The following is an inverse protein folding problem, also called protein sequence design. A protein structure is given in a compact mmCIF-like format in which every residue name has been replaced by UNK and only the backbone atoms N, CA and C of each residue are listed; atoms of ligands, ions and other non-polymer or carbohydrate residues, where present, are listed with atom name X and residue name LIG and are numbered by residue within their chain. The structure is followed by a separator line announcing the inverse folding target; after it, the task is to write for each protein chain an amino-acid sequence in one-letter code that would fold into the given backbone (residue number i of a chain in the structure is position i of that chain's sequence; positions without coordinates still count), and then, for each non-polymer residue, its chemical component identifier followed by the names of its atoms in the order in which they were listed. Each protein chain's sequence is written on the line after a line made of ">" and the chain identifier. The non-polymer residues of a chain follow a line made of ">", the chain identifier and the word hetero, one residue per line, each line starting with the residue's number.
data_IF_840176674960
#
_entry.id   IF_840176674960
#
_cell.length_a   1.000
_cell.length_b   1.000
_cell.length_c   1.000
_cell.angle_alpha   90.00
_cell.angle_beta   90.00
_cell.angle_gamma   90.00
#
_symmetry.space_group_name_H-M   'P 1'
#
loop_
_entity.id
_entity.type
_entity.pdbx_description
1 polymer ?
#
# COMPACT_ATOMS: atom_id res chain seq x y z
N UNK A 1 -34.08 -21.90 -27.70
CA UNK A 1 -32.84 -21.28 -27.68
C UNK A 1 -32.74 -19.63 -27.74
N UNK A 2 -32.87 -18.87 -26.69
CA UNK A 2 -32.95 -18.03 -26.29
C UNK A 2 -31.48 -17.59 -26.56
N UNK A 3 -30.43 -16.77 -27.00
CA UNK A 3 -29.20 -16.52 -26.83
C UNK A 3 -28.93 -15.55 -25.68
N UNK A 4 -27.78 -16.19 -25.51
CA UNK A 4 -27.43 -15.21 -23.55
C UNK A 4 -26.60 -13.87 -23.98
N UNK A 5 -26.02 -13.95 -25.41
CA UNK A 5 -25.12 -12.67 -25.74
C UNK A 5 -26.38 -11.53 -25.56
N UNK A 6 -27.38 -11.50 -25.89
CA UNK A 6 -28.57 -10.08 -26.08
C UNK A 6 -28.44 -9.58 -24.57
N UNK A 7 -28.16 -10.37 -23.49
CA UNK A 7 -28.51 -9.87 -21.59
C UNK A 7 -27.93 -8.67 -21.58
N UNK A 8 -26.60 -8.99 -21.67
CA UNK A 8 -25.09 -8.26 -21.65
C UNK A 8 -24.74 -6.81 -22.24
N UNK A 9 -25.49 -6.58 -23.60
CA UNK A 9 -25.70 -6.16 -24.34
C UNK A 9 -26.70 -4.45 -23.23
N UNK A 10 -27.62 -5.20 -23.09
CA UNK A 10 -29.04 -4.70 -22.36
C UNK A 10 -28.60 -3.96 -20.80
N UNK A 11 -28.07 -4.88 -19.80
CA UNK A 11 -27.58 -4.03 -18.96
C UNK A 11 -25.99 -3.22 -19.08
N UNK A 12 -25.26 -3.22 -20.54
CA UNK A 12 -24.04 -2.54 -20.70
C UNK A 12 -24.89 -0.49 -21.00
N UNK A 13 -26.32 -1.10 -21.81
CA UNK A 13 -26.66 0.07 -22.25
C UNK A 13 -27.50 0.95 -20.92
N UNK A 14 -27.86 0.26 -19.96
CA UNK A 14 -28.63 0.71 -18.75
C UNK A 14 -27.54 1.35 -18.22
N UNK A 15 -26.58 0.62 -17.54
CA UNK A 15 -25.00 1.51 -17.06
C UNK A 15 -25.01 2.49 -17.67
N UNK A 16 -25.01 2.60 -18.99
CA UNK A 16 -24.38 3.83 -19.68
C UNK A 16 -25.02 4.70 -19.80
N UNK A 17 -26.87 4.53 -19.84
CA UNK A 17 -27.61 5.53 -19.63
C UNK A 17 -27.65 6.08 -18.22
N UNK A 18 -27.26 5.14 -16.96
CA UNK A 18 -27.61 5.90 -15.59
C UNK A 18 -26.53 6.56 -15.18
N UNK A 19 -25.48 6.59 -16.27
CA UNK A 19 -24.06 6.57 -16.22
C UNK A 19 -24.18 8.72 -16.78
N UNK A 20 -24.95 8.16 -17.75
CA UNK A 20 -25.29 9.93 -18.55
C UNK A 20 -26.30 10.36 -17.72
N UNK A 21 -27.56 10.07 -16.94
CA UNK A 21 -28.61 10.34 -16.20
C UNK A 21 -27.95 10.84 -15.08
N UNK A 22 -26.65 10.22 -14.54
CA UNK A 22 -26.00 10.97 -12.95
C UNK A 22 -25.25 11.73 -13.07
N UNK A 23 -24.29 11.81 -14.50
CA UNK A 23 -23.67 12.85 -14.52
C UNK A 23 -24.73 14.23 -15.26
N UNK A 24 -25.63 14.15 -16.08
CA UNK A 24 -26.81 15.06 -16.12
C UNK A 24 -27.43 15.44 -14.58
N UNK A 25 -27.75 14.82 -13.76
CA UNK A 25 -28.04 15.19 -12.60
C UNK A 25 -27.17 15.99 -11.81
N UNK A 26 -25.36 15.78 -11.65
CA UNK A 26 -24.88 16.55 -11.27
C UNK A 26 -24.36 17.15 -11.98
N UNK A 27 -24.07 17.83 -13.62
CA UNK A 27 -23.86 18.52 -14.30
C UNK A 27 -25.32 20.15 -13.68
N UNK A 28 -26.45 19.69 -13.81
CA UNK A 28 -27.87 20.42 -13.30
C UNK A 28 -27.42 21.05 -12.16
N UNK A 29 -26.91 19.88 -10.77
CA UNK A 29 -26.68 20.79 -9.47
C UNK A 29 -25.36 21.61 -9.29
N UNK A 30 -24.23 21.22 -10.21
CA UNK A 30 -23.04 22.19 -10.25
C UNK A 30 -23.78 23.73 -10.95
N UNK A 31 -24.44 23.28 -12.41
CA UNK A 31 -24.64 24.87 -13.14
C UNK A 31 -25.54 25.62 -11.84
N UNK A 32 -26.16 24.54 -11.40
CA UNK A 32 -27.24 25.84 -10.32
C UNK A 32 -26.33 26.81 -9.16
N UNK A 33 -25.31 25.28 -8.68
CA UNK A 33 -24.18 26.18 -7.54
C UNK A 33 -23.60 27.58 -8.35
N UNK A 34 -22.76 27.34 -9.12
CA UNK A 34 -22.06 28.27 -9.90
C UNK A 34 -23.08 29.33 -10.35
N UNK A 35 -23.94 29.76 -10.84
CA UNK A 35 -24.78 30.49 -11.41
C UNK A 35 -25.22 31.56 -10.15
N UNK A 36 -25.13 30.93 -9.14
CA UNK A 36 -25.68 31.59 -8.06
C UNK A 36 -24.52 32.32 -7.42
N UNK A 37 -23.03 31.58 -7.62
CA UNK A 37 -22.19 32.58 -6.92
C UNK A 37 -21.40 33.64 -7.96
N UNK A 38 -21.87 33.78 -8.90
CA UNK A 38 -21.48 35.13 -9.92
C UNK A 38 -22.31 35.86 -9.27
N UNK A 39 -21.85 36.98 -8.71
CA UNK A 39 -22.32 38.32 -8.50
C UNK A 39 -22.59 39.10 -10.01
N UNK A 40 -23.01 40.40 -10.02
CA UNK A 40 -23.61 40.92 -11.28
C UNK A 40 -22.28 42.10 -12.10
N UNK A 41 -20.71 41.17 -11.91
CA UNK A 41 -19.84 41.68 -13.04
C UNK A 41 -19.09 39.97 -13.13
N UNK A 42 -19.84 39.66 -14.52
CA UNK A 42 -19.04 38.76 -15.50
C UNK A 42 -19.34 39.58 -16.74
N UNK A 43 -18.46 40.54 -17.12
CA UNK A 43 -18.59 41.11 -18.68
C UNK A 43 -17.64 40.09 -19.34
N UNK A 44 -17.96 39.68 -20.30
CA UNK A 44 -17.52 38.80 -21.87
C UNK A 44 -16.61 37.60 -21.68
N UNK A 45 -17.22 36.65 -21.19
CA UNK A 45 -16.63 35.12 -21.59
C UNK A 45 -17.03 34.21 -23.17
N UNK A 46 -16.71 34.58 -23.90
CA UNK A 46 -16.88 34.30 -25.08
C UNK A 46 -16.72 32.88 -25.65
N UNK A 47 -16.60 32.43 -24.91
CA UNK A 47 -16.83 30.60 -24.90
C UNK A 47 -17.57 29.60 -24.44
N UNK A 48 -17.46 28.99 -25.40
CA UNK A 48 -19.24 28.24 -25.35
C UNK A 48 -19.39 27.32 -23.48
N UNK A 49 -20.39 27.70 -23.03
CA UNK A 49 -20.95 27.31 -21.71
C UNK A 49 -20.29 25.83 -21.57
N UNK A 50 -20.66 24.63 -22.54
CA UNK A 50 -20.47 23.20 -22.67
C UNK A 50 -19.09 23.21 -22.37
N UNK A 51 -18.33 23.76 -22.93
CA UNK A 51 -16.52 23.27 -23.07
C UNK A 51 -16.05 24.11 -21.62
N UNK A 52 -16.48 25.26 -21.45
CA UNK A 52 -16.40 25.21 -19.80
C UNK A 52 -16.70 24.26 -19.08
N UNK A 53 -17.44 24.19 -18.89
CA UNK A 53 -18.19 22.69 -18.16
C UNK A 53 -17.05 20.83 -18.11
N UNK A 54 -16.75 21.19 -19.31
CA UNK A 54 -16.19 19.74 -19.95
C UNK A 54 -14.54 20.39 -19.30
N UNK A 55 -13.83 21.24 -19.14
CA UNK A 55 -12.67 21.66 -18.92
C UNK A 55 -13.04 21.38 -17.23
N UNK A 56 -13.99 21.89 -16.38
CA UNK A 56 -13.87 22.52 -15.69
C UNK A 56 -13.98 20.65 -14.74
N UNK A 57 -14.92 19.78 -15.43
CA UNK A 57 -15.06 18.15 -14.96
C UNK A 57 -13.73 17.46 -15.11
N UNK A 58 -12.95 17.99 -16.09
CA UNK A 58 -11.69 17.02 -16.26
C UNK A 58 -10.77 17.60 -14.91
N UNK A 59 -11.14 18.78 -15.07
CA UNK A 59 -9.38 19.38 -13.65
C UNK A 59 -10.12 18.90 -12.33
N UNK A 60 -11.67 18.72 -12.52
CA UNK A 60 -11.75 17.73 -11.11
C UNK A 60 -11.71 16.50 -11.07
N UNK A 61 -11.98 15.73 -11.72
CA UNK A 61 -11.60 14.32 -11.98
C UNK A 61 -10.10 14.06 -12.03
N UNK A 62 -9.07 14.96 -12.56
CA UNK A 62 -7.42 15.22 -12.56
C UNK A 62 -6.89 15.54 -11.13
N UNK A 63 -7.77 16.49 -10.71
CA UNK A 63 -7.41 16.80 -9.18
C UNK A 63 -8.18 15.89 -8.13
N UNK A 64 -9.18 15.00 -7.89
CA UNK A 64 -9.44 13.97 -7.45
C UNK A 64 -8.84 12.68 -7.60
N UNK A 65 -8.45 12.36 -8.21
CA UNK A 65 -7.49 11.18 -9.03
C UNK A 65 -5.92 11.62 -7.96
N UNK A 66 -5.53 12.69 -8.15
CA UNK A 66 -4.28 12.87 -7.35
C UNK A 66 -4.45 12.82 -6.21
N UNK A 67 -5.94 12.93 -5.87
CA UNK A 67 -5.48 13.13 -4.31
C UNK A 67 -5.38 11.83 -3.80
N UNK A 68 -6.53 10.90 -4.31
CA UNK A 68 -6.14 9.36 -4.25
C UNK A 68 -5.04 8.96 -3.94
N UNK A 69 -4.26 9.08 -5.47
CA UNK A 69 -2.68 8.98 -5.62
C UNK A 69 -2.15 9.39 -3.99
N UNK A 70 -2.26 10.67 -3.57
CA UNK A 70 -1.58 10.94 -2.30
C UNK A 70 -1.67 10.01 -1.35
N UNK A 71 -3.17 9.89 -1.17
CA UNK A 71 -3.29 8.82 0.17
C UNK A 71 -3.05 7.72 -0.20
N UNK A 72 -3.02 7.10 -1.27
CA UNK A 72 -2.17 5.47 -1.56
C UNK A 72 -1.01 5.58 -1.05
N UNK A 73 0.04 6.35 -1.57
CA UNK A 73 1.27 6.79 -1.26
C UNK A 73 1.80 7.12 0.29
N UNK A 74 1.22 8.15 0.49
CA UNK A 74 0.87 8.39 2.26
C UNK A 74 0.45 6.77 3.34
N UNK A 75 -0.50 6.49 2.54
CA UNK A 75 -0.72 5.11 3.68
C UNK A 75 0.40 3.80 3.27
N UNK A 76 0.58 3.36 2.14
CA UNK A 76 1.78 2.76 2.07
C UNK A 76 2.71 2.98 2.40
N UNK A 77 3.08 4.41 2.47
CA UNK A 77 4.89 4.75 3.18
C UNK A 77 4.73 4.84 4.76
N UNK A 78 3.22 5.06 5.46
CA UNK A 78 2.76 5.10 6.83
C UNK A 78 3.39 3.48 7.15
N UNK A 79 2.85 2.27 6.45
CA UNK A 79 2.99 1.02 6.38
C UNK A 79 4.34 0.40 6.46
N UNK A 80 4.83 1.03 5.49
CA UNK A 80 6.13 0.72 5.32
C UNK A 80 6.95 1.09 6.39
N UNK A 81 7.27 2.28 7.03
CA UNK A 81 8.12 3.22 7.85
C UNK A 81 7.72 2.20 9.43
N UNK A 82 6.23 2.11 9.20
CA UNK A 82 5.86 1.06 10.35
C UNK A 82 6.59 0.00 10.57
N UNK A 83 6.64 -0.47 9.95
CA UNK A 83 7.39 -2.19 9.74
C UNK A 83 9.12 -2.02 9.67
N UNK A 84 9.67 -1.35 8.59
CA UNK A 84 11.37 -1.71 8.57
C UNK A 84 11.70 0.10 8.27
N UNK A 85 10.92 0.75 8.70
CA UNK A 85 11.52 2.30 9.33
C UNK A 85 11.28 2.87 10.52
N UNK A 86 12.80 4.12 10.87
CA UNK A 86 12.50 4.57 12.09
C UNK A 86 12.41 6.49 12.20
N UNK A 87 12.32 7.13 13.02
CA UNK A 87 11.94 8.09 12.85
C UNK A 87 13.39 8.59 14.48
N UNK A 88 14.35 9.24 14.61
CA UNK A 88 14.73 9.61 15.60
C UNK A 88 15.64 11.08 15.58
N UNK A 89 15.15 11.64 17.17
CA UNK A 89 15.73 13.03 16.91
C UNK A 89 17.07 12.22 17.81
N UNK A 90 18.20 13.08 17.48
CA UNK A 90 19.57 12.60 17.58
C UNK A 90 19.97 13.43 19.25
N UNK A 91 21.09 13.25 19.68
CA UNK A 91 21.24 14.10 20.79
C UNK A 91 22.05 15.35 20.37
N UNK A 92 22.37 15.66 19.04
CA UNK A 92 22.45 17.30 18.42
C UNK A 92 20.97 17.94 17.91
N UNK A 93 20.55 17.17 18.37
CA UNK A 93 18.98 18.32 17.82
C UNK A 93 18.98 17.67 16.49
N UNK A 94 19.09 16.64 15.70
CA UNK A 94 19.00 16.38 14.44
C UNK A 94 17.80 15.79 14.09
N UNK A 95 17.12 15.37 12.74
CA UNK A 95 16.06 14.45 12.89
C UNK A 95 16.71 13.45 11.34
N UNK A 96 16.47 12.11 12.19
CA UNK A 96 16.53 11.11 10.94
C UNK A 96 16.11 10.43 10.96
N UNK A 97 15.16 10.14 9.36
CA UNK A 97 14.02 9.46 8.67
C UNK A 97 14.41 8.24 8.36
N UNK A 98 14.66 7.11 8.37
CA UNK A 98 15.35 6.16 8.26
C UNK A 98 14.58 4.98 7.67
N UNK A 99 14.62 4.25 6.30
CA UNK A 99 14.02 3.03 6.07
C UNK A 99 14.84 2.18 5.62
N UNK A 100 15.00 0.80 5.99
CA UNK A 100 15.86 -0.20 5.97
C UNK A 100 15.80 -1.17 4.70
N UNK A 101 16.32 -1.34 3.66
CA UNK A 101 15.37 -2.87 2.57
C UNK A 101 17.01 -3.46 2.68
N UNK A 102 16.56 -4.43 2.10
CA UNK A 102 17.64 -5.45 1.14
C UNK A 102 17.86 -4.45 -0.18
N UNK A 103 19.47 -5.23 0.21
CA UNK A 103 20.35 -4.73 -1.21
C UNK A 103 19.48 -4.72 -2.85
N UNK A 104 18.87 -6.02 -2.41
CA UNK A 104 18.31 -6.06 -3.92
C UNK A 104 17.23 -5.46 -4.27
N UNK A 105 16.82 -4.45 -3.53
CA UNK A 105 15.19 -3.54 -3.10
C UNK A 105 15.84 -2.21 -3.59
N UNK A 106 17.28 -2.11 -3.96
CA UNK A 106 17.57 -0.43 -4.11
C UNK A 106 16.89 0.15 -5.17
N UNK A 107 16.50 -0.75 -6.54
CA UNK A 107 15.49 0.35 -6.87
C UNK A 107 14.36 0.53 -6.64
N UNK A 108 13.68 0.29 -5.94
CA UNK A 108 12.54 0.51 -4.73
C UNK A 108 12.93 2.06 -3.87
N UNK A 109 13.98 1.65 -3.62
CA UNK A 109 14.40 3.17 -2.70
C UNK A 109 14.81 3.75 -2.80
N UNK A 110 15.41 3.95 -4.12
CA UNK A 110 15.46 4.87 -5.20
C UNK A 110 14.62 5.93 -5.89
N UNK A 111 13.48 4.87 -6.03
CA UNK A 111 12.03 5.38 -6.80
C UNK A 111 11.56 6.51 -5.50
N UNK A 112 11.21 5.81 -4.19
CA UNK A 112 10.75 6.18 -2.87
C UNK A 112 12.02 7.98 -2.69
N UNK A 113 13.23 7.71 -3.23
CA UNK A 113 14.09 8.98 -2.76
C UNK A 113 13.91 9.66 -3.67
N UNK A 114 13.55 9.60 -5.10
CA UNK A 114 13.31 10.77 -6.46
C UNK A 114 11.68 11.60 -5.89
N UNK A 115 11.16 10.54 -5.30
CA UNK A 115 9.32 10.95 -4.96
C UNK A 115 9.55 12.13 -3.74
N UNK A 116 10.34 11.71 -3.15
CA UNK A 116 9.73 12.26 -1.43
C UNK A 116 10.88 13.68 -1.15
N UNK A 117 12.05 13.09 -1.90
CA UNK A 117 12.77 14.86 -2.25
C UNK A 117 14.07 14.58 -1.86
N UNK A 118 14.84 15.54 -1.23
CA UNK A 118 16.27 15.18 -0.43
C UNK A 118 16.90 14.21 0.52
N UNK A 119 17.36 13.26 0.04
CA UNK A 119 17.60 11.98 0.64
C UNK A 119 19.10 11.04 -0.04
N UNK A 120 19.39 10.55 0.88
CA UNK A 120 20.33 9.49 0.12
C UNK A 120 20.07 7.68 0.51
N UNK A 121 20.66 7.33 -0.19
CA UNK A 121 20.86 6.08 0.19
C UNK A 121 22.13 5.48 0.56
N UNK A 122 22.26 4.99 1.92
CA UNK A 122 24.08 4.78 2.67
C UNK A 122 23.73 3.05 2.46
N UNK A 123 24.64 2.19 2.19
CA UNK A 123 24.88 1.06 1.83
C UNK A 123 25.84 0.97 3.78
N UNK A 124 24.77 -0.30 3.95
CA UNK A 124 25.83 -1.26 5.55
C UNK A 124 26.47 -2.10 4.78
N UNK A 125 26.70 -2.48 6.22
CA UNK A 125 27.63 -3.71 6.20
C UNK A 125 27.19 -5.05 5.28
N UNK A 126 26.14 -5.38 6.01
CA UNK A 126 25.17 -6.34 5.43
C UNK A 126 24.60 -6.05 4.24
N UNK A 127 23.72 -7.10 3.52
CA UNK A 127 23.43 -7.09 2.53
C UNK A 127 22.03 -6.24 2.24
N UNK A 128 22.12 -5.03 3.01
CA UNK A 128 21.15 -4.02 3.35
C UNK A 128 21.68 -2.97 3.20
N UNK A 129 21.05 -1.81 2.65
CA UNK A 129 20.72 -0.31 2.20
C UNK A 129 19.88 0.32 2.96
N UNK A 130 20.06 1.82 3.38
CA UNK A 130 19.62 2.76 4.08
C UNK A 130 18.81 4.00 3.72
N UNK A 131 17.66 3.99 3.06
CA UNK A 131 17.28 5.42 2.97
C UNK A 131 17.20 6.52 4.12
N UNK A 132 17.55 7.18 4.06
CA UNK A 132 17.58 8.46 4.72
C UNK A 132 17.28 9.42 4.55
N UNK A 133 16.07 10.56 5.39
CA UNK A 133 16.02 11.62 5.19
C UNK A 133 16.03 12.30 6.62
N UNK A 134 16.70 13.73 5.65
CA UNK A 134 17.02 14.92 7.31
C UNK A 134 16.90 16.02 6.64
N UNK A 135 16.36 16.22 5.57
CA UNK A 135 16.44 17.71 4.82
C UNK A 135 14.65 18.20 5.69
N UNK A 136 14.73 19.65 5.82
CA UNK A 136 13.55 20.04 6.62
C UNK A 136 12.68 20.00 5.17
N UNK A 137 12.63 20.60 4.15
CA UNK A 137 11.07 20.43 3.28
C UNK A 137 10.91 19.03 2.77
N UNK A 138 12.10 18.15 2.89
CA UNK A 138 11.49 16.29 2.85
C UNK A 138 10.92 15.70 4.10
N UNK A 139 11.44 16.29 5.08
CA UNK A 139 10.43 15.35 6.25
C UNK A 139 9.21 16.31 6.77
N UNK A 140 9.08 17.64 6.26
CA UNK A 140 7.85 17.85 6.09
C UNK A 140 6.65 17.26 5.74
N UNK A 141 7.23 17.34 4.25
CA UNK A 141 6.28 16.04 3.02
C UNK A 141 6.31 15.08 3.35
N UNK A 142 6.90 13.92 4.21
CA UNK A 142 6.98 13.09 4.70
C UNK A 142 5.93 12.69 5.61
N UNK A 143 6.29 14.01 6.42
CA UNK A 143 4.87 14.02 7.63
C UNK A 143 3.50 14.76 7.35
N UNK A 144 3.60 15.31 6.40
CA UNK A 144 1.93 15.91 5.51
C UNK A 144 1.04 14.91 5.02
N UNK A 145 2.19 13.62 3.84
CA UNK A 145 1.71 12.66 3.63
C UNK A 145 1.12 11.36 4.82
N UNK A 146 1.98 11.12 5.70
CA UNK A 146 1.64 9.94 7.09
C UNK A 146 0.72 10.46 8.25
N UNK A 147 0.67 11.39 8.55
CA UNK A 147 0.37 12.27 9.44
C UNK A 147 -1.82 11.63 9.41
N UNK A 148 -1.69 11.03 10.54
CA UNK A 148 -3.26 10.21 10.41
C UNK A 148 -3.01 9.28 9.64
N UNK A 149 -2.45 8.34 9.08
CA UNK A 149 -2.16 7.24 8.67
C UNK A 149 -1.57 5.96 9.40
N UNK A 150 -0.89 6.28 10.41
CA UNK A 150 -0.08 5.11 11.33
C UNK A 150 -1.09 4.42 11.80
N UNK A 151 -0.91 3.00 12.10
CA UNK A 151 -1.54 2.12 12.89
C UNK A 151 -0.94 0.89 13.71
N UNK A 152 -0.04 1.73 14.01
CA UNK A 152 0.78 0.42 14.76
C UNK A 152 1.58 2.12 16.19
N UNK A 153 1.57 1.15 17.10
CA UNK A 153 2.41 1.78 18.67
C UNK A 153 3.57 2.98 17.96
N UNK A 154 4.44 2.61 17.05
CA UNK A 154 5.31 3.35 16.43
C UNK A 154 5.14 4.98 16.47
N UNK A 155 3.37 5.20 15.82
CA UNK A 155 2.83 6.67 16.12
C UNK A 155 3.32 7.47 17.11
N UNK A 156 3.97 7.09 18.04
CA UNK A 156 4.86 8.21 18.83
C UNK A 156 6.36 8.57 18.66
N UNK A 157 7.13 7.65 17.71
CA UNK A 157 8.06 8.20 16.87
C UNK A 157 7.71 9.53 16.17
N UNK A 158 6.76 9.46 14.91
CA UNK A 158 6.31 10.46 14.55
C UNK A 158 5.63 11.66 15.62
N UNK A 159 4.68 11.43 16.35
CA UNK A 159 4.70 12.65 17.42
C UNK A 159 5.41 13.37 17.71
N UNK A 160 6.81 12.84 18.53
CA UNK A 160 8.13 13.27 18.64
C UNK A 160 8.78 14.03 17.59
N UNK A 161 8.48 14.14 16.24
CA UNK A 161 8.74 14.16 15.19
C UNK A 161 8.09 15.49 14.55
N UNK A 162 6.29 15.73 14.96
CA UNK A 162 5.78 16.84 15.25
C UNK A 162 6.07 17.54 16.18
N UNK A 163 6.33 17.52 17.47
CA UNK A 163 6.64 18.38 18.36
C UNK A 163 7.94 18.57 18.05
N UNK A 164 9.18 18.12 17.65
CA UNK A 164 10.20 18.68 17.07
C UNK A 164 10.23 20.32 16.34
N UNK A 165 9.18 19.58 15.25
CA UNK A 165 9.29 20.33 13.98
C UNK A 165 8.51 21.38 14.49
N UNK A 166 7.06 21.61 15.33
CA UNK A 166 6.38 22.42 16.08
C UNK A 166 7.46 23.97 16.75
N UNK A 167 8.31 22.85 17.64
CA UNK A 167 9.37 23.68 18.25
C UNK A 167 10.21 24.76 17.57
N UNK A 168 10.99 23.90 16.90
CA UNK A 168 12.25 24.36 15.90
C UNK A 168 11.86 25.22 15.08
N UNK A 169 10.48 24.82 14.31
CA UNK A 169 10.23 25.79 13.42
C UNK A 169 8.91 27.25 13.41
N UNK A 170 8.33 27.07 14.59
CA UNK A 170 7.46 27.63 15.01
C UNK A 170 6.01 27.22 14.23
N UNK A 171 5.76 26.18 14.19
CA UNK A 171 5.00 25.51 13.35
C UNK A 171 3.19 25.18 14.15
N UNK A 172 2.19 24.87 13.56
CA UNK A 172 1.23 24.27 14.33
C UNK A 172 0.83 22.34 13.72
N UNK A 173 1.65 21.92 13.59
CA UNK A 173 1.28 20.65 13.02
C UNK A 173 0.43 20.15 13.23
N UNK A 174 -1.12 19.66 13.65
CA UNK A 174 -1.84 19.06 14.58
C UNK A 174 -1.52 17.26 14.89
N UNK A 175 -1.36 16.63 16.09
CA UNK A 175 -0.99 15.33 15.87
C UNK A 175 -2.16 14.71 15.87
N UNK A 176 -2.58 13.80 14.73
CA UNK A 176 -3.69 13.31 14.17
C UNK A 176 -3.78 11.39 14.16
N UNK A 177 -5.19 11.26 15.19
CA UNK A 177 -5.06 9.71 15.89
C UNK A 177 -3.93 8.77 14.87
N UNK A 178 -4.11 7.52 15.38
CA UNK A 178 -4.36 6.53 14.54
C UNK A 178 -5.31 6.07 13.93
N UNK A 179 -4.80 5.60 12.52
CA UNK A 179 -6.02 5.05 11.31
C UNK A 179 -6.30 3.70 11.60
N UNK A 180 -8.11 4.06 11.92
CA UNK A 180 -8.54 2.95 11.95
C UNK A 180 -9.07 2.18 11.26
N UNK A 181 -9.56 3.21 9.73
CA UNK A 181 -10.31 2.96 8.70
C UNK A 181 -9.86 1.59 8.21
N UNK A 182 -10.99 0.49 7.14
CA UNK A 182 -11.37 -0.68 7.04
C UNK A 182 -9.86 -0.66 5.89
N UNK A 183 -9.15 -1.97 6.48
CA UNK A 183 -8.31 -2.28 5.79
C UNK A 183 -7.66 -2.47 3.76
N UNK A 184 -9.36 -2.60 3.46
CA UNK A 184 -9.18 -2.75 1.95
C UNK A 184 -9.37 -1.37 1.38
N UNK A 185 -9.65 0.08 2.49
CA UNK A 185 -9.68 1.08 1.51
C UNK A 185 -8.38 1.96 1.25
N UNK A 186 -6.91 1.17 1.61
CA UNK A 186 -5.73 1.92 1.50
C UNK A 186 -5.06 0.75 0.98
N UNK A 187 -3.77 1.47 0.65
CA UNK A 187 -2.18 0.80 0.68
C UNK A 187 -1.60 0.71 1.98
N UNK A 188 -2.24 0.72 3.06
CA UNK A 188 -1.48 0.60 3.92
C UNK A 188 -0.52 -1.15 4.80
N UNK A 189 -1.55 -1.68 4.74
CA UNK A 189 -0.86 -3.19 4.97
C UNK A 189 -0.30 -3.61 3.76
N UNK A 190 -0.44 -3.01 1.97
CA UNK A 190 0.71 -3.47 1.60
C UNK A 190 2.26 -3.07 2.21
N UNK A 191 2.44 -2.28 2.59
CA UNK A 191 3.44 -1.12 2.76
C UNK A 191 4.03 -1.84 4.17
N UNK A 192 3.20 -2.44 4.93
CA UNK A 192 3.60 -3.29 6.10
C UNK A 192 4.13 -4.66 6.12
N UNK A 193 3.34 -5.20 4.83
CA UNK A 193 3.46 -6.74 4.10
C UNK A 193 5.18 -6.62 3.26
N UNK A 194 5.83 -5.50 3.17
CA UNK A 194 6.68 -4.97 2.34
C UNK A 194 7.84 -5.57 3.57
N UNK A 195 7.52 -5.25 4.83
CA UNK A 195 8.42 -4.85 6.17
C UNK A 195 8.72 -6.61 6.25
N UNK A 196 7.28 -6.72 6.65
CA UNK A 196 7.34 -8.41 7.62
C UNK A 196 7.13 -9.23 7.13
N UNK A 197 6.19 -9.40 6.05
CA UNK A 197 5.16 -10.35 5.08
C UNK A 197 6.34 -11.13 4.08
N UNK A 198 5.91 -12.37 3.98
CA UNK A 198 6.66 -13.19 2.90
C UNK A 198 5.28 -14.33 2.57
N UNK A 199 6.05 -14.92 1.24
CA UNK A 199 5.54 -15.48 0.39
C UNK A 199 6.14 -16.85 0.34
N UNK A 200 5.34 -17.92 0.36
CA UNK A 200 5.89 -19.68 0.47
C UNK A 200 5.24 -20.44 -0.63
N UNK A 201 6.14 -21.62 -0.97
CA UNK A 201 5.45 -22.39 -1.54
C UNK A 201 5.91 -23.47 -1.37
N UNK A 202 5.32 -24.44 -0.29
CA UNK A 202 5.76 -25.84 0.25
C UNK A 202 5.53 -27.28 -0.54
N UNK A 203 6.63 -27.59 -0.70
CA UNK A 203 6.22 -29.36 -1.34
C UNK A 203 6.57 -30.29 0.10
N UNK A 204 5.25 -30.95 0.26
CA UNK A 204 5.18 -32.10 1.29
C UNK A 204 4.95 -33.76 0.43
N UNK A 205 5.27 -34.52 1.31
CA UNK A 205 4.65 -36.01 0.69
C UNK A 205 3.29 -35.79 0.28
N UNK A 206 2.42 -35.12 0.91
CA UNK A 206 0.93 -35.57 1.02
C UNK A 206 0.66 -34.17 0.44
N UNK A 207 1.15 -33.05 -0.12
CA UNK A 207 0.54 -31.52 -0.72
C UNK A 207 1.55 -30.83 -0.87
N UNK A 208 0.75 -29.57 -2.22
CA UNK A 208 1.31 -28.67 -2.37
C UNK A 208 0.59 -27.56 -2.14
N UNK A 209 1.33 -26.66 -1.26
CA UNK A 209 1.01 -25.43 -0.73
C UNK A 209 1.33 -24.65 -0.69
N UNK A 210 0.58 -23.25 -0.77
CA UNK A 210 0.80 -21.62 -0.92
C UNK A 210 0.82 -21.07 0.44
N UNK A 211 1.38 -20.39 1.16
CA UNK A 211 1.62 -20.34 2.36
C UNK A 211 2.43 -18.71 2.35
N UNK A 212 1.48 -17.65 3.04
CA UNK A 212 1.60 -16.19 3.20
C UNK A 212 1.65 -16.03 5.17
N UNK A 213 3.10 -15.71 5.11
CA UNK A 213 3.58 -15.41 6.76
C UNK A 213 3.79 -14.11 6.78
N UNK A 214 3.01 -13.43 7.93
CA UNK A 214 3.58 -12.21 8.64
C UNK A 214 3.67 -12.20 10.31
N UNK A 215 5.47 -11.85 10.70
CA UNK A 215 5.73 -12.44 11.85
C UNK A 215 6.35 -10.54 12.36
N UNK A 216 5.08 -9.83 13.67
CA UNK A 216 5.25 -8.95 14.20
C UNK A 216 5.13 -9.26 15.59
N UNK A 217 6.58 -8.18 16.31
CA UNK A 217 6.94 -8.49 18.00
C UNK A 217 5.75 -8.21 18.48
N UNK A 218 5.45 -8.93 19.65
CA UNK A 218 3.87 -8.82 20.30
C UNK A 218 3.86 -7.13 20.85
N UNK A 219 5.12 -6.80 21.39
CA UNK A 219 5.24 -5.43 22.75
C UNK A 219 6.20 -4.38 21.77
N UNK A 220 5.52 -2.90 21.70
CA UNK A 220 6.46 -2.31 21.10
C UNK A 220 6.95 -1.76 22.14
N UNK A 221 8.80 -1.68 21.87
CA UNK A 221 9.55 -1.49 23.10
C UNK A 221 9.72 -0.30 23.85
N UNK A 222 9.37 0.94 23.23
CA UNK A 222 9.51 2.34 23.30
C UNK A 222 8.26 2.57 24.41
N UNK A 223 6.97 2.27 23.96
CA UNK A 223 5.70 2.45 25.10
C UNK A 223 5.11 1.14 25.81
N UNK A 224 5.75 0.22 25.43
CA UNK A 224 5.31 -1.06 26.17
C UNK A 224 4.07 -1.48 25.51
N UNK A 225 3.15 -1.01 24.68
CA UNK A 225 2.11 -1.19 24.07
C UNK A 225 2.58 -2.52 23.06
N UNK A 226 0.94 -3.08 23.29
CA UNK A 226 1.18 -4.30 22.52
C UNK A 226 0.55 -4.57 21.01
N UNK A 227 1.04 -4.71 20.17
CA UNK A 227 0.45 -4.90 18.32
C UNK A 227 -0.89 -5.61 18.42
N UNK A 228 -1.28 -6.24 19.37
CA UNK A 228 -2.55 -7.30 19.17
C UNK A 228 -3.56 -6.69 18.54
N UNK A 229 -4.13 -5.57 18.77
CA UNK A 229 -5.03 -5.15 18.19
C UNK A 229 -5.45 -4.73 16.80
N UNK A 230 -4.26 -4.50 16.35
CA UNK A 230 -3.50 -4.06 14.77
C UNK A 230 -3.82 -5.46 14.34
N UNK A 231 -2.81 -6.58 14.65
CA UNK A 231 -2.61 -7.83 13.92
C UNK A 231 -3.86 -8.73 14.02
N UNK A 232 -4.69 -8.47 14.66
CA UNK A 232 -5.97 -9.31 15.42
C UNK A 232 -7.30 -9.00 14.40
N UNK A 233 -6.78 -7.76 14.28
CA UNK A 233 -7.68 -6.52 12.64
C UNK A 233 -7.08 -7.30 11.49
N UNK A 234 -6.21 -7.41 11.32
CA UNK A 234 -5.83 -7.94 9.74
C UNK A 234 -6.15 -9.56 10.12
N UNK A 235 -5.73 -9.98 10.78
CA UNK A 235 -6.39 -11.54 11.29
C UNK A 235 -7.99 -11.36 10.79
N UNK A 236 -8.53 -10.97 11.35
CA UNK A 236 -10.03 -10.80 11.01
C UNK A 236 -10.38 -10.44 9.47
N UNK A 237 -9.83 -9.74 8.76
CA UNK A 237 -9.64 -9.04 7.73
C UNK A 237 -9.64 -10.22 6.71
N UNK A 238 -8.50 -10.89 7.64
CA UNK A 238 -7.91 -11.91 5.98
C UNK A 238 -8.63 -13.42 6.24
N UNK A 239 -9.92 -13.47 7.46
CA UNK A 239 -10.24 -14.74 7.80
C UNK A 239 -9.27 -16.17 8.32
N UNK A 240 -8.82 -15.06 9.01
CA UNK A 240 -7.40 -16.32 9.95
C UNK A 240 -7.25 -15.95 11.39
N UNK A 241 -6.57 -16.67 12.22
CA UNK A 241 -6.71 -16.81 13.90
C UNK A 241 -5.39 -16.14 13.79
N UNK A 242 -5.04 -15.31 14.89
CA UNK A 242 -4.15 -14.57 15.37
C UNK A 242 -3.17 -16.03 16.50
N UNK A 243 -1.78 -15.96 15.63
CA UNK A 243 -1.30 -16.94 16.57
C UNK A 243 -0.16 -16.16 17.30
N UNK A 244 0.56 -17.01 18.30
CA UNK A 244 1.99 -16.51 18.82
C UNK A 244 3.25 -17.75 18.04
N UNK A 245 4.21 -17.16 17.99
CA UNK A 245 5.39 -18.26 17.42
C UNK A 245 6.41 -18.04 18.47
N UNK A 246 6.91 -18.80 19.55
CA UNK A 246 7.68 -19.02 20.28
C UNK A 246 9.03 -19.24 19.59
N UNK A 247 9.99 -18.10 19.68
CA UNK A 247 11.61 -18.51 18.98
C UNK A 247 12.52 -18.96 19.95
N UNK A 248 12.59 -20.23 20.33
CA UNK A 248 13.60 -20.96 21.12
C UNK A 248 14.54 -20.07 20.86
N UNK A 249 15.39 -19.60 22.58
CA UNK A 249 16.79 -19.03 22.76
C UNK A 249 16.41 -17.40 22.33
N UNK A 250 15.32 -16.62 21.72
CA UNK A 250 15.04 -15.53 22.04
C UNK A 250 13.76 -15.12 23.25
N UNK A 251 14.34 -14.31 24.24
CA UNK A 251 13.17 -13.85 25.62
C UNK A 251 11.93 -13.19 24.75
N UNK A 252 11.92 -13.06 23.47
CA UNK A 252 10.65 -12.33 22.68
C UNK A 252 9.80 -13.01 21.60
N UNK A 253 8.13 -12.80 22.13
CA UNK A 253 7.46 -14.11 21.61
C UNK A 253 6.95 -13.19 20.34
N UNK A 254 6.45 -13.44 19.18
CA UNK A 254 5.99 -12.76 17.81
C UNK A 254 4.52 -12.95 18.06
N UNK A 255 3.53 -12.23 17.55
CA UNK A 255 2.49 -12.50 16.63
C UNK A 255 3.18 -13.00 15.44
N UNK A 256 2.04 -14.21 15.06
CA UNK A 256 1.83 -14.37 13.67
C UNK A 256 1.14 -14.83 13.08
N UNK A 257 0.84 -13.97 11.82
CA UNK A 257 -0.40 -14.57 11.15
C UNK A 257 -0.06 -14.99 9.73
N UNK A 258 -0.94 -16.01 9.89
CA UNK A 258 -0.57 -17.39 8.41
C UNK A 258 -1.43 -17.43 7.57
N UNK A 259 -1.50 -17.20 6.10
CA UNK A 259 -2.98 -17.54 5.76
C UNK A 259 -2.40 -19.04 4.49
N UNK A 260 -3.24 -19.83 4.57
CA UNK A 260 -2.95 -20.96 4.31
C UNK A 260 -4.13 -22.10 3.39
N UNK A 261 -5.77 -21.39 3.46
CA UNK A 261 -6.51 -21.97 3.17
C UNK A 261 -7.09 -21.01 2.16
N UNK A 262 -7.96 -21.50 1.44
CA UNK A 262 -8.34 -21.03 -0.12
C UNK A 262 -8.93 -19.55 0.16
N UNK A 263 -9.76 -19.70 0.94
CA UNK A 263 -10.59 -18.57 1.35
C UNK A 263 -9.69 -17.17 1.83
N UNK A 264 -9.16 -17.25 2.63
CA UNK A 264 -8.05 -16.58 3.04
C UNK A 264 -7.28 -15.87 2.16
N UNK A 265 -6.54 -17.08 1.29
CA UNK A 265 -5.60 -16.69 0.20
C UNK A 265 -6.13 -15.64 -0.77
N UNK A 266 -7.76 -16.24 -1.37
CA UNK A 266 -8.06 -15.69 -2.30
C UNK A 266 -8.30 -13.45 -1.79
N UNK A 267 -8.74 -13.78 -0.42
CA UNK A 267 -8.90 -12.06 -0.09
C UNK A 267 -7.28 -11.33 0.08
N UNK A 268 -6.36 -12.17 0.38
CA UNK A 268 -4.96 -11.64 0.57
C UNK A 268 -5.02 -11.42 -1.07
N UNK A 269 -5.47 -11.96 -2.12
CA UNK A 269 -4.99 -11.66 -3.36
C UNK A 269 -5.41 -10.43 -4.06
N UNK A 270 -7.06 -10.51 -3.58
CA UNK A 270 -7.70 -9.59 -4.20
C UNK A 270 -7.37 -8.35 -3.45
N UNK A 271 -6.90 -8.00 -2.69
CA UNK A 271 -6.30 -7.17 -1.84
C UNK A 271 -4.56 -6.66 -2.71
N UNK A 272 -3.79 -7.85 -2.83
CA UNK A 272 -2.68 -7.17 -3.32
C UNK A 272 -2.66 -6.83 -4.61
N UNK A 273 -3.88 -7.26 -5.76
CA UNK A 273 -4.44 -6.74 -7.09
C UNK A 273 -4.55 -5.49 -7.16
N UNK A 274 -5.26 -5.08 -6.05
CA UNK A 274 -5.74 -3.67 -5.67
C UNK A 274 -4.96 -2.76 -5.18
N UNK A 275 -3.82 -3.35 -4.08
CA UNK A 275 -2.97 -2.48 -3.99
C UNK A 275 -1.67 -3.39 -3.90
N UNK A 276 -0.62 -3.09 -5.22
CA UNK A 276 0.32 -3.92 -5.09
C UNK A 276 1.26 -3.48 -4.30
N UNK A 277 2.19 -4.49 -4.33
CA UNK A 277 3.82 -4.58 -3.48
C UNK A 277 4.99 -3.81 -4.82
N UNK A 278 5.33 -3.43 -4.21
CA UNK A 278 6.30 -2.57 -4.80
C UNK A 278 7.74 -3.10 -5.32
N UNK A 279 8.82 -3.48 -4.09
CA UNK A 279 9.60 -4.41 -4.22
C UNK A 279 9.61 -5.81 -4.52
N UNK A 280 10.73 -6.50 -4.70
CA UNK A 280 11.07 -7.57 -5.37
C UNK A 280 9.89 -8.84 -5.12
N UNK A 281 9.46 -8.09 -3.67
CA UNK A 281 8.44 -9.68 -3.17
C UNK A 281 7.12 -9.29 -4.04
N UNK A 282 6.80 -8.51 -4.69
CA UNK A 282 5.68 -8.45 -6.03
C UNK A 282 6.01 -9.23 -6.80
N UNK A 283 7.26 -9.46 -7.10
CA UNK A 283 7.41 -10.80 -8.04
C UNK A 283 7.11 -11.93 -7.64
N UNK A 284 8.02 -12.47 -5.82
CA UNK A 284 7.48 -13.27 -5.21
C UNK A 284 5.82 -13.65 -5.09
N UNK A 285 4.81 -12.54 -4.80
CA UNK A 285 3.62 -12.79 -5.27
C UNK A 285 2.96 -13.33 -6.30
N UNK A 286 3.66 -12.80 -7.05
CA UNK A 286 3.24 -13.00 -8.52
C UNK A 286 3.67 -14.37 -9.01
N UNK A 287 4.57 -15.29 -8.80
CA UNK A 287 4.98 -16.71 -9.06
C UNK A 287 4.24 -17.17 -7.84
N UNK A 288 3.72 -16.77 -6.59
CA UNK A 288 2.95 -17.35 -5.62
C UNK A 288 1.44 -17.55 -5.73
N UNK A 289 0.63 -16.54 -6.48
CA UNK A 289 -0.62 -16.69 -7.04
C UNK A 289 -0.54 -17.30 -7.87
N UNK A 290 0.44 -17.24 -9.47
CA UNK A 290 0.13 -18.37 -10.18
C UNK A 290 0.31 -19.28 -9.62
N UNK A 291 1.14 -19.90 -8.80
CA UNK A 291 1.23 -20.72 -8.11
C UNK A 291 -0.23 -21.85 -7.35
N UNK A 292 -0.95 -20.76 -6.45
CA UNK A 292 -2.13 -20.95 -6.12
C UNK A 292 -3.30 -20.85 -7.05
N UNK A 293 -3.48 -20.44 -7.67
CA UNK A 293 -3.95 -20.65 -9.41
C UNK A 293 -4.30 -22.07 -10.03
N UNK A 294 -3.20 -22.80 -10.23
CA UNK A 294 -2.80 -23.83 -10.25
C UNK A 294 -3.37 -24.91 -9.48
N UNK A 295 -2.85 -24.70 -8.07
CA UNK A 295 -3.51 -25.78 -7.15
C UNK A 295 -4.97 -25.64 -6.42
N UNK A 296 -5.61 -24.64 -7.35
CA UNK A 296 -6.74 -23.80 -7.18
C UNK A 296 -7.74 -24.88 -8.08
N UNK A 297 -7.25 -24.84 -9.20
CA UNK A 297 -8.42 -25.82 -10.21
C UNK A 297 -7.49 -27.53 -10.23
N UNK A 298 -6.93 -27.71 -9.11
CA UNK A 298 -5.95 -29.22 -9.21
C UNK A 298 -5.50 -29.22 -10.17
N UNK A 299 -4.56 -28.53 -11.34
CA UNK A 299 -3.79 -29.01 -12.22
C UNK A 299 -2.53 -29.35 -11.37
N UNK A 300 -1.92 -28.76 -10.50
CA UNK A 300 -1.16 -29.42 -9.54
C UNK A 300 -0.98 -30.82 -9.52
N UNK A 301 -1.91 -31.96 -10.07
CA UNK A 301 -1.96 -33.13 -9.97
C UNK A 301 -1.45 -33.69 -11.25
N UNK A 302 -1.32 -32.90 -12.51
CA UNK A 302 -0.40 -33.26 -13.31
C UNK A 302 1.11 -33.34 -13.11
N UNK A 303 1.79 -34.12 -14.14
CA UNK A 303 3.14 -33.47 -14.44
C UNK A 303 3.98 -32.51 -14.41
N UNK A 304 3.16 -31.72 -15.32
CA UNK A 304 3.47 -30.21 -16.08
C UNK A 304 3.08 -28.97 -15.28
N UNK A 305 1.68 -29.21 -14.29
CA UNK A 305 1.09 -28.61 -13.40
C UNK A 305 2.54 -28.37 -11.83
N UNK A 306 3.30 -29.37 -11.80
CA UNK A 306 3.78 -29.69 -10.88
C UNK A 306 5.26 -29.27 -10.77
N UNK A 307 5.73 -29.23 -12.09
CA UNK A 307 7.13 -28.16 -12.83
C UNK A 307 6.91 -26.80 -13.11
N UNK A 308 5.48 -26.49 -12.79
CA UNK A 308 5.43 -25.23 -13.33
C UNK A 308 5.90 -24.47 -11.80
N UNK A 309 4.92 -25.26 -10.86
CA UNK A 309 5.33 -24.96 -9.75
C UNK A 309 6.16 -24.87 -8.85
N UNK A 310 7.28 -25.79 -9.41
CA UNK A 310 8.56 -26.65 -8.68
C UNK A 310 9.40 -24.88 -9.35
N UNK A 311 8.95 -24.49 -10.29
CA UNK A 311 9.60 -23.55 -11.04
C UNK A 311 9.63 -22.36 -10.65
N UNK A 312 8.27 -22.09 -10.25
CA UNK A 312 8.22 -20.73 -9.47
C UNK A 312 8.50 -20.49 -8.12
N UNK A 313 8.64 -21.91 -7.74
CA UNK A 313 9.55 -22.04 -6.15
C UNK A 313 10.63 -21.65 -6.29
N UNK A 314 11.33 -21.96 -7.12
CA UNK A 314 13.26 -21.79 -7.24
C UNK A 314 13.03 -20.25 -7.93
N UNK A 315 12.46 -20.09 -8.27
CA UNK A 315 12.60 -18.68 -8.71
C UNK A 315 11.80 -17.63 -7.50
N UNK A 316 12.06 -17.88 -6.64
CA UNK A 316 10.85 -17.08 -5.32
C UNK A 316 12.01 -16.84 -4.29
N UNK A 317 11.82 -15.82 -3.70
CA UNK A 317 12.65 -15.55 -2.64
C UNK A 317 14.05 -14.93 -2.30
N UNK A 318 15.02 -15.57 -1.39
CA UNK A 318 16.20 -15.90 -1.72
C UNK A 318 16.90 -16.42 -3.03
N UNK A 319 15.87 -17.45 -3.88
CA UNK A 319 16.44 -18.11 -5.00
C UNK A 319 15.93 -17.21 -6.35
N UNK A 320 15.63 -16.57 -6.13
CA UNK A 320 15.09 -15.56 -7.40
C UNK A 320 16.67 -14.83 -7.41
N UNK A 321 17.39 -14.67 -8.98
CA UNK A 321 18.19 -14.00 -9.63
C UNK A 321 17.94 -12.75 -10.23
N UNK A 322 16.86 -13.21 -11.32
CA UNK A 322 16.03 -11.94 -12.08
C UNK A 322 15.39 -10.90 -11.52
N UNK A 323 15.17 -9.70 -11.83
CA UNK A 323 14.29 -8.94 -11.18
C UNK A 323 14.18 -8.07 -12.22
N UNK A 324 12.80 -7.77 -12.66
CA UNK A 324 12.59 -7.07 -13.54
C UNK A 324 11.53 -6.09 -12.74
N UNK A 325 11.48 -4.56 -12.25
CA UNK A 325 11.64 -3.36 -11.67
C UNK A 325 10.16 -2.45 -12.70
N UNK A 326 9.65 -2.77 -13.76
CA UNK A 326 8.91 -2.53 -14.79
C UNK A 326 8.18 -2.02 -13.75
N UNK A 327 6.96 -2.60 -12.65
CA UNK A 327 5.98 -2.34 -12.32
C UNK A 327 6.23 -0.74 -11.34
N UNK A 328 7.51 -0.77 -11.38
CA UNK A 328 7.86 0.77 -10.86
C UNK A 328 7.28 1.81 -11.52
N UNK A 329 8.08 1.81 -12.95
CA UNK A 329 7.39 2.81 -13.60
C UNK A 329 6.15 3.08 -14.00
N UNK A 330 5.64 2.14 -13.15
CA UNK A 330 3.99 2.17 -13.45
C UNK A 330 3.32 2.80 -11.66
N UNK A 331 4.38 2.97 -10.72
CA UNK A 331 4.20 4.09 -9.71
C UNK A 331 3.27 5.17 -10.17
N UNK A 332 3.93 5.42 -10.99
CA UNK A 332 2.93 7.04 -11.73
C UNK A 332 1.75 6.36 -12.65
N UNK A 333 1.09 5.37 -12.24
CA UNK A 333 0.11 4.53 -12.70
C UNK A 333 -1.03 4.21 -11.96
N UNK A 334 -0.11 3.42 -11.52
CA UNK A 334 -0.79 2.20 -10.06
C UNK A 334 -0.51 3.12 -8.76
N UNK A 335 -0.20 3.74 -8.11
CA UNK A 335 -0.10 4.96 -7.51
C UNK A 335 0.01 6.24 -8.08
N UNK A 336 -1.16 6.29 -9.24
CA UNK A 336 -0.93 7.37 -10.45
C UNK A 336 -0.64 8.80 -10.50
#
# INVERSE_FOLDING_TARGET
>A
KFNLANLNYLFDWLAFINFYYLSYTRVSSLFNKYYFNLGPTCQQINSDPYQICDIAIKNNFILDHKKEIIEHLGSYLAGLIEGDGYISITNENRVILGITFNIKDKPLAAKLLSYLGKGFIAKRKTNSIELRFSDKKTILRIVTLINGKFRTPKIEQLYKLIDWLNNKYSMDISKLPLDNSPLDKNSWLTGFIEADGGFYIRFSLKQIICKFALEQRMIYPKTGESYYTLLNNICIFLNVKLSVRNRLNKKNSYYQIRVENQNSTLILIDYLNKYPLLSSKYLDFLDWEKSFKIIFNKAHMTAGGKEIILAAKNNMNDNRTHFNWEHLNFVECRLP
#
